data_IF_866562270684
#
_entry.id   IF_866562270684
#
_cell.length_a   1.000
_cell.length_b   1.000
_cell.length_c   1.000
_cell.angle_alpha   90.00
_cell.angle_beta   90.00
_cell.angle_gamma   90.00
#
_symmetry.space_group_name_H-M   'P 1'
#
loop_
_entity.id
_entity.type
_entity.pdbx_description
1 polymer ?
#
# COMPACT_ATOMS: atom_id res chain seq x y z
N UNK A 1 17.96 -16.39 29.82
CA UNK A 1 16.77 -16.00 29.32
C UNK A 1 16.41 -14.79 28.92
N UNK A 2 17.51 -13.77 28.38
CA UNK A 2 17.04 -12.18 28.00
C UNK A 2 17.82 -12.56 26.36
N UNK A 3 18.22 -13.22 26.18
CA UNK A 3 19.10 -13.38 24.86
C UNK A 3 17.71 -14.02 23.84
N UNK A 4 16.94 -15.12 24.54
CA UNK A 4 15.65 -15.64 23.65
C UNK A 4 14.71 -15.04 23.81
N UNK A 5 14.50 -13.95 24.81
CA UNK A 5 13.19 -12.72 24.46
C UNK A 5 13.77 -11.93 23.70
N UNK A 6 15.00 -11.45 23.86
CA UNK A 6 15.65 -10.35 22.18
C UNK A 6 15.55 -10.88 20.79
N UNK A 7 15.80 -11.89 20.81
CA UNK A 7 15.87 -13.19 19.72
C UNK A 7 14.15 -13.07 19.31
N UNK A 8 13.67 -13.33 20.13
CA UNK A 8 11.80 -13.54 19.62
C UNK A 8 11.46 -12.41 19.31
N UNK A 9 11.41 -11.28 20.48
CA UNK A 9 11.02 -10.57 19.60
C UNK A 9 11.34 -9.44 18.62
N UNK A 10 12.81 -9.19 18.24
CA UNK A 10 13.42 -9.29 16.83
C UNK A 10 12.87 -9.68 16.12
N UNK A 11 12.33 -11.09 15.82
CA UNK A 11 11.95 -12.04 14.85
C UNK A 11 9.98 -11.63 15.03
N UNK A 12 9.54 -11.37 15.93
CA UNK A 12 8.30 -10.74 15.46
C UNK A 12 8.13 -9.96 15.10
N UNK A 13 8.98 -8.91 15.33
CA UNK A 13 9.11 -6.89 14.75
C UNK A 13 8.87 -7.62 13.22
N UNK A 14 10.15 -8.32 12.96
CA UNK A 14 10.33 -8.47 11.43
C UNK A 14 9.03 -8.92 10.95
N UNK A 15 8.72 -10.18 11.31
CA UNK A 15 7.21 -10.64 10.54
C UNK A 15 6.47 -9.50 10.41
N UNK A 16 6.30 -9.03 11.89
CA UNK A 16 5.27 -7.74 11.89
C UNK A 16 5.46 -7.24 11.11
N UNK A 17 6.26 -6.91 10.04
CA UNK A 17 6.70 -5.42 9.19
C UNK A 17 6.59 -5.97 7.82
N UNK A 18 6.94 -7.13 7.79
CA UNK A 18 7.00 -8.28 6.33
C UNK A 18 5.34 -8.29 5.90
N UNK A 19 4.63 -8.67 6.86
CA UNK A 19 3.19 -9.15 6.56
C UNK A 19 2.51 -8.15 6.44
N UNK A 20 3.07 -6.71 7.13
CA UNK A 20 1.97 -5.06 7.27
C UNK A 20 2.41 -4.80 5.48
N UNK A 21 3.78 -4.96 5.20
CA UNK A 21 4.12 -4.99 3.93
C UNK A 21 3.41 -5.31 2.62
N UNK A 22 3.17 -6.90 2.85
CA UNK A 22 2.43 -7.48 1.49
C UNK A 22 1.05 -7.33 1.73
N UNK A 23 0.78 -6.94 0.10
CA UNK A 23 -0.55 -6.98 -0.11
C UNK A 23 -1.03 -8.62 -0.75
N UNK A 24 -1.78 -9.84 0.38
CA UNK A 24 -2.05 -10.68 0.12
C UNK A 24 -3.00 -10.53 -0.84
N UNK A 25 -2.96 -10.66 -1.97
CA UNK A 25 -4.70 -10.52 -3.19
C UNK A 25 -5.40 -11.90 -3.39
N UNK A 26 -6.42 -11.92 -3.44
CA UNK A 26 -7.07 -12.98 -3.25
C UNK A 26 -7.55 -13.36 -5.01
N UNK A 27 -7.56 -14.00 -6.03
CA UNK A 27 -7.21 -14.23 -7.37
C UNK A 27 -8.31 -13.65 -8.25
N UNK A 28 -9.31 -12.85 -7.22
CA UNK A 28 -10.18 -11.88 -8.15
C UNK A 28 -9.23 -10.53 -7.95
N UNK A 29 -8.87 -10.18 -6.77
CA UNK A 29 -8.19 -8.79 -6.63
C UNK A 29 -7.25 -8.99 -7.54
N UNK A 30 -6.40 -10.41 -7.46
CA UNK A 30 -5.52 -9.64 -8.61
C UNK A 30 -5.30 -9.91 -9.96
N UNK A 31 -6.48 -10.31 -10.31
CA UNK A 31 -6.76 -10.01 -11.61
C UNK A 31 -7.33 -8.61 -12.12
N UNK A 32 -8.35 -7.98 -10.90
CA UNK A 32 -8.55 -6.58 -11.42
C UNK A 32 -7.44 -5.73 -11.02
N UNK A 33 -6.23 -5.98 -10.41
CA UNK A 33 -4.92 -4.98 -10.35
C UNK A 33 -3.92 -5.41 -11.02
N UNK A 34 -3.83 -6.01 -12.12
CA UNK A 34 -3.49 -6.31 -13.03
C UNK A 34 -4.46 -5.80 -14.55
N UNK A 35 -5.62 -5.79 -14.57
CA UNK A 35 -6.52 -5.11 -15.42
C UNK A 35 -6.29 -3.89 -15.53
N UNK A 36 -6.29 -3.28 -14.28
CA UNK A 36 -5.90 -1.66 -13.89
C UNK A 36 -4.32 -1.44 -14.64
N UNK A 37 -3.94 -2.00 -13.90
CA UNK A 37 -1.79 -2.16 -14.97
C UNK A 37 -2.08 -2.06 -16.21
N UNK A 38 -2.46 -3.03 -17.09
CA UNK A 38 -2.56 -3.33 -18.58
C UNK A 38 -3.54 -1.94 -19.34
N UNK A 39 -4.91 -1.81 -18.70
CA UNK A 39 -5.98 -0.92 -18.94
C UNK A 39 -6.18 0.27 -17.83
N UNK A 40 -4.99 1.32 -18.08
CA UNK A 40 -5.34 2.63 -17.38
C UNK A 40 -6.59 3.18 -17.30
N UNK A 41 -7.81 3.33 -16.62
CA UNK A 41 -9.31 4.25 -16.82
C UNK A 41 -8.68 5.97 -16.68
N UNK A 42 -8.88 6.78 -17.00
CA UNK A 42 -9.08 8.08 -16.88
C UNK A 42 -9.34 8.85 -15.72
N UNK A 43 -8.10 9.17 -14.71
CA UNK A 43 -9.26 9.90 -13.58
C UNK A 43 -10.25 10.58 -13.87
N UNK A 44 -11.28 10.26 -12.43
CA UNK A 44 -13.01 10.98 -12.49
C UNK A 44 -12.28 12.46 -12.66
N UNK A 45 -13.73 13.04 -12.85
CA UNK A 45 -13.50 14.82 -12.81
C UNK A 45 -13.43 15.28 -10.79
N UNK A 46 -13.81 14.61 -9.94
CA UNK A 46 -13.84 14.56 -8.62
C UNK A 46 -12.36 14.36 -7.73
N UNK A 47 -11.71 13.09 -8.45
CA UNK A 47 -10.18 13.17 -8.14
C UNK A 47 -9.48 14.11 -9.18
N UNK A 48 -9.75 14.78 -10.31
CA UNK A 48 -8.96 15.65 -10.91
C UNK A 48 -9.29 17.25 -9.86
N UNK A 49 -10.37 17.23 -9.46
CA UNK A 49 -10.66 18.71 -8.27
C UNK A 49 -9.83 18.51 -7.26
N UNK A 50 -9.93 17.80 -6.61
CA UNK A 50 -9.01 17.31 -5.61
C UNK A 50 -7.41 17.43 -5.79
N UNK A 51 -7.04 16.99 -6.74
CA UNK A 51 -5.55 16.85 -6.89
C UNK A 51 -5.35 18.65 -6.78
N UNK A 52 -6.33 19.02 -8.34
CA UNK A 52 -5.83 20.76 -7.93
C UNK A 52 -5.72 21.42 -7.09
N UNK A 53 -7.05 21.05 -5.96
CA UNK A 53 -7.12 22.50 -4.86
C UNK A 53 -6.05 21.53 -3.86
N UNK A 54 -5.14 20.35 -3.97
CA UNK A 54 -4.57 19.94 -3.37
C UNK A 54 -2.79 20.50 -3.68
N UNK A 55 -3.19 21.03 -4.94
CA UNK A 55 -1.06 21.83 -5.44
C UNK A 55 -1.79 23.11 -5.61
N UNK A 56 -3.09 24.12 -5.50
CA UNK A 56 -2.74 25.27 -5.15
C UNK A 56 -2.41 25.49 -3.87
N UNK A 57 -2.97 24.45 -2.79
CA UNK A 57 -2.87 24.74 -1.14
C UNK A 57 -1.09 24.38 -1.00
N UNK A 58 -0.06 23.50 -1.76
CA UNK A 58 0.72 22.85 -1.38
C UNK A 58 1.98 23.94 -2.31
N UNK A 59 1.83 24.44 -3.05
CA UNK A 59 2.04 25.83 -3.97
C UNK A 59 3.27 24.60 -5.03
N UNK A 60 2.76 23.23 -5.22
CA UNK A 60 3.53 22.59 -6.45
C UNK A 60 2.74 22.82 -7.94
#
# INVERSE_FOLDING_TARGET
MTDFVLTSVQDAARRAIEEHNQLALSVRDSEAFVDALLNPKPVNDRLRDTVRRYRERAGV
#
